data_IF_026382461364
#
_entry.id   IF_026382461364
#
_cell.length_a   1.000
_cell.length_b   1.000
_cell.length_c   1.000
_cell.angle_alpha   90.00
_cell.angle_beta   90.00
_cell.angle_gamma   90.00
#
_symmetry.space_group_name_H-M   'P 1'
#
loop_
_entity.id
_entity.type
_entity.pdbx_description
1 polymer ?
#
# COMPACT_ATOMS: atom_id res chain seq x y z
N UNK A 1 -7.95 21.59 -1.78
CA UNK A 1 -7.28 21.90 -0.77
C UNK A 1 -6.17 20.39 -0.44
N UNK A 2 -4.94 20.53 0.16
CA UNK A 2 -4.24 19.51 0.25
C UNK A 2 -4.67 18.38 0.61
N UNK A 3 -4.75 17.21 0.41
CA UNK A 3 -4.93 16.15 1.68
C UNK A 3 -3.80 15.78 2.02
N UNK A 4 -4.02 15.77 3.31
CA UNK A 4 -2.64 15.42 4.53
C UNK A 4 -2.97 14.03 4.64
N UNK A 5 -2.32 12.48 3.74
CA UNK A 5 -2.25 11.20 4.13
C UNK A 5 -1.31 10.99 3.78
N UNK A 6 -0.56 9.98 4.84
CA UNK A 6 0.25 8.62 4.56
C UNK A 6 -0.79 7.62 4.00
N UNK A 7 0.15 6.88 3.38
CA UNK A 7 -0.62 5.28 2.53
C UNK A 7 -1.91 5.91 1.89
N UNK A 8 -2.22 6.77 0.92
CA UNK A 8 -3.00 6.26 0.25
C UNK A 8 -3.55 5.71 -0.52
N UNK A 9 -4.74 4.73 0.09
CA UNK A 9 -5.74 3.44 -0.99
C UNK A 9 -7.04 4.67 -1.71
N UNK A 10 -7.11 4.24 -3.32
CA UNK A 10 -8.14 4.88 -3.89
C UNK A 10 -8.84 3.67 -4.34
N UNK A 11 -10.13 3.43 -4.21
CA UNK A 11 -11.20 2.62 -4.75
C UNK A 11 -12.25 4.21 -5.93
N UNK A 12 -12.15 3.68 -7.25
CA UNK A 12 -12.84 4.23 -7.66
C UNK A 12 -13.96 3.19 -8.32
N UNK A 13 -15.66 3.66 -7.52
CA UNK A 13 -16.09 2.80 -7.34
C UNK A 13 -17.22 3.35 -8.28
N UNK A 14 -17.44 2.63 -9.75
CA UNK A 14 -18.21 2.39 -10.95
C UNK A 14 -19.61 3.00 -10.76
N UNK A 15 -20.22 1.81 -9.73
CA UNK A 15 -22.18 1.70 -9.14
C UNK A 15 -22.26 3.23 -9.01
N UNK A 16 -21.73 4.28 -7.54
CA UNK A 16 -21.96 5.00 -7.69
C UNK A 16 -21.30 6.50 -7.93
N UNK A 17 -20.16 5.84 -8.79
CA UNK A 17 -19.24 7.38 -9.90
C UNK A 17 -18.96 8.27 -8.56
N UNK A 18 -18.43 7.46 -7.20
CA UNK A 18 -17.38 8.26 -6.66
C UNK A 18 -16.10 7.28 -6.29
N UNK A 19 -14.94 8.12 -5.99
CA UNK A 19 -14.09 8.04 -5.60
C UNK A 19 -13.62 8.16 -3.85
N UNK A 20 -13.28 7.15 -3.81
CA UNK A 20 -13.30 6.66 -2.45
C UNK A 20 -11.80 6.67 -1.38
N UNK A 21 -10.85 7.58 -1.31
CA UNK A 21 -9.72 7.72 -0.43
C UNK A 21 -9.72 7.53 1.05
N UNK A 22 -8.93 5.96 1.03
CA UNK A 22 -8.79 5.64 2.17
C UNK A 22 -7.65 5.83 3.03
N UNK A 23 -7.23 6.21 3.86
CA UNK A 23 -6.03 6.21 5.50
C UNK A 23 -6.54 6.20 6.87
N UNK A 24 -5.47 6.09 7.39
CA UNK A 24 -5.45 5.88 8.87
C UNK A 24 -6.54 7.60 9.28
N UNK A 25 -6.74 6.90 10.44
CA UNK A 25 -8.13 8.19 10.86
C UNK A 25 -7.08 9.12 11.41
N UNK A 26 -7.54 10.36 10.89
CA UNK A 26 -6.83 11.44 11.74
C UNK A 26 -7.90 12.13 12.80
N UNK A 27 -7.76 12.40 13.97
CA UNK A 27 -8.15 12.84 14.73
C UNK A 27 -9.07 14.32 14.66
N UNK A 28 -8.14 14.91 14.72
CA UNK A 28 -7.81 16.28 14.56
C UNK A 28 -8.56 16.83 12.75
N UNK A 29 -8.79 15.76 12.11
CA UNK A 29 -9.85 15.76 10.43
C UNK A 29 -11.42 15.39 11.43
N UNK A 30 -11.11 14.35 12.03
CA UNK A 30 -12.46 13.89 11.96
C UNK A 30 -13.49 13.95 13.10
N UNK A 31 -12.81 14.43 14.51
CA UNK A 31 -12.72 14.84 15.63
C UNK A 31 -13.46 13.36 16.68
N UNK A 32 -12.92 12.65 16.00
CA UNK A 32 -12.86 10.87 16.73
C UNK A 32 -11.92 10.25 16.97
N UNK A 33 -11.17 10.10 18.17
CA UNK A 33 -9.95 9.91 18.88
C UNK A 33 -9.55 8.23 18.65
N UNK A 34 -10.60 7.56 18.39
CA UNK A 34 -10.97 5.89 18.01
C UNK A 34 -9.77 5.90 17.02
N UNK A 35 -9.17 4.32 17.17
CA UNK A 35 -8.36 4.06 16.16
C UNK A 35 -8.47 3.31 14.89
N UNK A 36 -8.81 3.34 13.92
CA UNK A 36 -9.41 3.03 12.96
C UNK A 36 -8.93 3.86 11.41
N UNK A 37 -9.69 3.46 10.31
CA UNK A 37 -9.58 3.72 8.97
C UNK A 37 -10.73 5.19 8.42
N UNK A 38 -10.42 6.26 8.05
CA UNK A 38 -11.53 7.04 7.34
C UNK A 38 -11.10 7.19 6.00
N UNK A 39 -12.26 7.47 5.59
CA UNK A 39 -11.93 7.88 3.96
C UNK A 39 -12.83 9.09 3.43
N UNK A 40 -12.36 9.59 2.91
CA UNK A 40 -12.78 10.73 1.83
C UNK A 40 -13.43 10.65 0.42
N UNK A 41 -14.17 11.25 0.16
CA UNK A 41 -15.16 11.00 -0.94
C UNK A 41 -15.25 12.10 -1.99
N UNK A 42 -14.75 11.63 -3.21
CA UNK A 42 -14.79 12.61 -4.43
C UNK A 42 -15.22 12.46 -5.70
N UNK A 43 -15.92 13.29 -6.51
CA UNK A 43 -16.11 12.68 -7.65
C UNK A 43 -15.32 12.93 -9.09
N UNK A 44 -14.27 13.86 -8.56
CA UNK A 44 -13.37 14.12 -9.82
C UNK A 44 -11.96 14.08 -8.92
N UNK A 45 -11.31 13.46 -7.96
CA UNK A 45 -10.45 13.40 -7.39
C UNK A 45 -9.27 14.64 -6.94
N UNK A 46 -10.13 15.96 -7.41
CA UNK A 46 -9.73 16.84 -6.84
C UNK A 46 -10.64 17.83 -5.59
N UNK A 47 -11.82 17.72 -5.56
CA UNK A 47 -12.72 18.04 -4.45
C UNK A 47 -12.94 17.00 -3.47
N UNK A 48 -12.44 17.04 -2.74
CA UNK A 48 -13.24 15.91 -1.29
C UNK A 48 -13.44 16.43 -0.61
N UNK A 49 -14.64 16.00 0.26
CA UNK A 49 -15.48 16.06 1.00
C UNK A 49 -15.10 15.79 2.35
N UNK A 50 -15.90 16.53 3.17
CA UNK A 50 -15.16 15.88 4.56
C UNK A 50 -15.30 14.23 5.10
N UNK A 51 -13.72 13.68 5.58
CA UNK A 51 -13.58 12.26 5.56
C UNK A 51 -14.57 11.67 6.66
N UNK A 52 -15.28 10.48 6.53
CA UNK A 52 -15.98 10.00 7.74
C UNK A 52 -15.21 8.51 8.38
N UNK A 53 -15.27 7.97 9.26
CA UNK A 53 -14.77 6.85 9.92
C UNK A 53 -16.11 5.89 9.34
N UNK A 54 -15.24 5.02 8.64
CA UNK A 54 -15.39 3.57 8.15
C UNK A 54 -14.97 2.29 8.55
N UNK A 55 -14.01 2.24 9.31
CA UNK A 55 -14.04 1.23 10.68
C UNK A 55 -13.09 2.11 11.67
N UNK A 56 -13.48 1.14 13.29
CA UNK A 56 -13.04 1.59 14.30
C UNK A 56 -12.32 0.23 15.02
N UNK A 57 -11.45 0.12 15.21
CA UNK A 57 -10.83 -1.58 16.17
C UNK A 57 -11.59 -1.64 17.59
N UNK A 58 -12.58 -2.79 17.35
CA UNK A 58 -13.27 -2.88 18.23
C UNK A 58 -12.46 -3.35 19.55
N UNK A 59 -12.69 -2.48 20.66
CA UNK A 59 -12.22 -2.89 22.40
C UNK A 59 -12.24 -4.11 22.84
N UNK A 60 -11.05 -4.28 23.54
CA UNK A 60 -10.84 -6.25 23.67
C UNK A 60 -10.14 -6.93 22.46
N UNK A 61 -9.89 -6.67 21.58
CA UNK A 61 -8.97 -6.90 20.55
C UNK A 61 -7.22 -7.07 21.56
N UNK A 62 -6.60 -7.60 20.60
CA UNK A 62 -4.90 -7.91 21.05
C UNK A 62 -4.41 -6.63 20.65
N UNK A 63 -4.71 -5.87 19.44
CA UNK A 63 -4.25 -4.65 19.04
C UNK A 63 -4.46 -3.52 19.62
N UNK A 64 -3.79 -2.56 19.72
CA UNK A 64 -3.44 -0.78 20.53
C UNK A 64 -3.29 0.27 19.66
N UNK A 65 -2.81 0.12 18.65
CA UNK A 65 -2.11 1.24 17.73
C UNK A 65 -1.84 0.41 16.46
N UNK A 66 -1.58 1.44 15.86
CA UNK A 66 -1.25 1.18 14.24
C UNK A 66 -2.26 1.68 12.94
N UNK A 67 -3.14 0.85 12.39
CA UNK A 67 -4.20 1.47 11.61
C UNK A 67 -3.31 2.17 10.19
N UNK A 68 -2.18 1.32 10.06
CA UNK A 68 -1.14 2.28 8.94
C UNK A 68 -1.96 1.29 7.47
N UNK A 69 -1.11 2.11 7.08
CA UNK A 69 -2.00 1.42 5.02
C UNK A 69 -2.68 0.43 4.83
N UNK A 70 -4.08 1.55 5.17
CA UNK A 70 -5.37 0.46 4.53
C UNK A 70 -5.35 0.61 3.48
N UNK A 71 -5.88 -0.61 2.59
CA UNK A 71 -5.99 -1.27 1.22
C UNK A 71 -7.66 -1.29 1.19
N UNK A 72 -8.44 -1.47 0.05
CA UNK A 72 -9.64 -1.63 0.29
C UNK A 72 -10.02 -2.84 -1.47
N UNK A 73 -10.32 -3.57 -1.05
CA UNK A 73 -10.47 -4.84 -2.23
C UNK A 73 -12.38 -5.10 -2.62
N UNK A 74 -12.42 -5.02 -3.39
CA UNK A 74 -13.84 -6.21 -3.76
C UNK A 74 -13.17 -7.89 -4.05
N UNK A 75 -14.07 -8.58 -3.61
CA UNK A 75 -14.04 -9.73 -3.30
C UNK A 75 -15.12 -10.96 -3.22
N UNK A 76 -15.41 -11.49 -4.04
CA UNK A 76 -16.83 -12.31 -4.10
C UNK A 76 -18.11 -11.48 -3.34
N UNK A 77 -18.24 -10.22 -4.30
CA UNK A 77 -19.54 -9.25 -4.49
C UNK A 77 -19.50 -9.02 -3.18
N UNK A 78 -17.94 -8.70 -2.03
CA UNK A 78 -18.13 -8.52 -0.59
C UNK A 78 -16.89 -7.45 -0.88
N UNK A 79 -16.63 -6.30 0.26
CA UNK A 79 -15.68 -5.29 0.49
C UNK A 79 -14.87 -5.92 1.52
N UNK A 80 -13.56 -5.72 1.41
CA UNK A 80 -12.66 -6.15 2.78
C UNK A 80 -11.24 -5.00 2.39
N UNK A 81 -11.35 -4.44 3.90
CA UNK A 81 -10.50 -3.97 4.29
C UNK A 81 -9.18 -4.36 4.99
N UNK A 82 -8.17 -4.13 4.23
CA UNK A 82 -6.71 -4.85 5.09
C UNK A 82 -6.04 -3.37 5.49
N UNK A 83 -5.69 -3.96 7.40
CA UNK A 83 -4.92 -2.65 7.61
C UNK A 83 -4.02 -3.13 8.46
N UNK A 84 -3.02 -2.18 8.84
CA UNK A 84 -1.56 -2.32 9.90
C UNK A 84 -1.67 -2.44 10.98
N UNK A 85 -2.07 -3.02 12.27
CA UNK A 85 -1.97 -2.92 13.27
C UNK A 85 -1.12 -3.33 14.39
N UNK A 86 -0.65 -2.75 15.44
CA UNK A 86 0.37 -3.83 16.64
C UNK A 86 0.09 -3.36 17.55
N UNK A 87 0.61 -4.25 18.60
CA UNK A 87 0.45 -3.93 20.13
C UNK A 87 2.38 -3.72 20.65
N UNK A 88 2.75 -3.24 20.98
CA UNK A 88 4.34 -3.36 21.87
C UNK A 88 4.29 -4.08 23.07
N UNK A 89 3.34 -4.06 24.12
CA UNK A 89 3.30 -5.28 24.81
C UNK A 89 2.88 -6.80 24.59
N UNK A 90 2.48 -6.92 23.13
CA UNK A 90 2.29 -8.49 22.56
C UNK A 90 3.86 -9.15 22.29
N UNK A 91 4.60 -9.24 23.16
CA UNK A 91 6.24 -9.60 22.64
C UNK A 91 6.38 -10.92 22.32
N UNK A 92 6.75 -10.72 20.69
CA UNK A 92 7.04 -12.31 20.05
C UNK A 92 8.57 -12.68 20.22
N UNK A 93 8.52 -14.14 19.69
CA UNK A 93 10.37 -14.55 20.22
C UNK A 93 11.42 -13.20 18.85
N UNK A 94 12.19 -12.63 19.94
CA UNK A 94 12.76 -11.97 18.96
C UNK A 94 14.05 -12.63 18.14
N UNK A 95 13.79 -12.69 16.77
CA UNK A 95 14.50 -13.45 15.81
C UNK A 95 16.39 -12.17 15.25
N UNK A 96 16.16 -11.18 15.98
CA UNK A 96 17.38 -10.16 15.47
C UNK A 96 17.23 -9.44 16.73
N UNK A 97 18.16 -8.27 16.36
CA UNK A 97 18.81 -6.94 17.02
C UNK A 97 17.98 -6.66 18.39
N UNK A 98 16.48 -6.25 17.95
CA UNK A 98 15.83 -5.54 18.36
C UNK A 98 14.33 -6.39 19.16
N UNK A 99 13.76 -5.97 19.78
CA UNK A 99 12.71 -6.41 20.61
C UNK A 99 11.47 -6.14 19.30
N UNK A 100 11.00 -7.37 19.38
CA UNK A 100 9.75 -7.92 18.46
C UNK A 100 8.47 -7.79 18.68
N UNK A 101 7.28 -7.25 18.42
CA UNK A 101 6.13 -7.90 19.29
C UNK A 101 4.78 -8.10 18.12
N UNK A 102 3.93 -8.27 17.98
CA UNK A 102 2.78 -8.33 17.40
C UNK A 102 2.35 -7.38 17.06
N UNK A 103 3.14 -7.18 15.03
CA UNK A 103 2.64 -6.59 13.88
C UNK A 103 1.71 -7.24 13.05
N UNK A 104 0.59 -6.90 12.75
CA UNK A 104 0.32 -7.70 11.58
C UNK A 104 -0.83 -7.09 10.56
N UNK A 105 -1.53 -7.24 9.69
CA UNK A 105 -2.51 -6.72 8.58
C UNK A 105 -3.79 -7.48 9.24
N UNK A 106 -4.93 -6.44 9.54
CA UNK A 106 -6.22 -7.11 10.27
C UNK A 106 -7.19 -7.18 8.82
N UNK A 107 -8.14 -7.88 8.57
CA UNK A 107 -9.04 -7.87 8.04
C UNK A 107 -10.23 -7.39 8.43
N UNK A 108 -11.27 -6.48 7.43
CA UNK A 108 -12.56 -6.33 7.70
C UNK A 108 -12.88 -6.52 6.98
N UNK A 109 -14.98 -6.34 6.97
CA UNK A 109 -15.39 -6.97 5.91
C UNK A 109 -16.81 -5.48 5.86
N UNK A 110 -17.81 -5.58 4.84
CA UNK A 110 -18.67 -4.72 4.40
C UNK A 110 -19.20 -5.36 3.08
N UNK A 111 -20.42 -5.64 3.11
CA UNK A 111 -21.12 -6.05 2.09
C UNK A 111 -21.51 -4.43 0.99
N UNK A 112 -21.37 -3.15 1.73
CA UNK A 112 -21.26 -2.13 0.96
C UNK A 112 -20.29 -1.55 1.00
N UNK A 113 -19.33 -0.68 0.14
CA UNK A 113 -18.44 0.02 0.39
C UNK A 113 -18.45 1.71 1.16
N UNK A 114 -19.78 1.98 1.41
CA UNK A 114 -20.21 2.94 2.09
C UNK A 114 -20.59 2.82 3.58
N UNK A 115 -20.63 1.56 3.76
CA UNK A 115 -21.05 1.18 5.04
C UNK A 115 -19.54 0.77 5.79
N UNK A 116 -20.03 0.53 7.45
CA UNK A 116 -19.05 0.36 8.19
C UNK A 116 -18.28 -1.17 8.27
N UNK A 117 -17.27 -1.12 8.18
CA UNK A 117 -16.27 -2.07 7.98
C UNK A 117 -16.44 -3.13 9.12
N UNK A 118 -16.57 -4.42 9.58
CA UNK A 118 -16.75 -5.06 10.68
C UNK A 118 -15.43 -6.12 10.82
N UNK A 119 -14.83 -6.20 11.56
CA UNK A 119 -13.78 -6.78 12.31
C UNK A 119 -13.95 -8.26 11.76
N UNK A 120 -13.35 -9.26 11.26
CA UNK A 120 -12.85 -10.19 11.15
C UNK A 120 -12.00 -11.16 11.79
N UNK A 121 -12.51 -12.73 12.41
CA UNK A 121 -11.78 -13.63 12.96
C UNK A 121 -10.90 -12.82 14.44
N UNK A 122 -11.80 -11.87 15.25
CA UNK A 122 -11.56 -11.46 16.50
C UNK A 122 -10.29 -10.65 16.20
N UNK A 123 -9.96 -10.44 15.14
CA UNK A 123 -8.21 -9.72 14.78
C UNK A 123 -7.23 -10.47 14.76
N UNK A 124 -7.50 -11.76 14.81
CA UNK A 124 -6.30 -12.52 14.60
C UNK A 124 -5.37 -12.58 12.62
N UNK A 125 -4.19 -12.64 13.02
CA UNK A 125 -3.83 -12.17 12.07
C UNK A 125 -3.92 -13.55 10.46
N UNK A 126 -3.66 -13.09 9.70
CA UNK A 126 -3.54 -14.65 7.76
C UNK A 126 -2.30 -14.69 8.29
N UNK A 127 -1.37 -13.77 8.11
CA UNK A 127 0.56 -14.44 8.25
C UNK A 127 0.61 -14.85 9.77
N UNK A 128 1.45 -15.29 10.06
CA UNK A 128 1.73 -16.22 10.95
C UNK A 128 2.14 -15.00 12.10
N UNK A 129 1.54 -15.36 13.37
CA UNK A 129 1.74 -14.79 14.35
C UNK A 129 2.79 -14.39 15.18
N UNK A 130 4.04 -15.28 14.87
CA UNK A 130 5.63 -14.56 15.19
C UNK A 130 6.50 -14.07 14.65
N UNK A 131 5.62 -14.00 13.24
CA UNK A 131 5.87 -12.91 12.57
C UNK A 131 5.63 -11.35 12.57
N UNK A 132 6.77 -10.28 12.37
CA UNK A 132 6.16 -9.09 12.40
C UNK A 132 6.27 -8.30 11.17
N UNK A 133 4.49 -8.54 10.68
CA UNK A 133 4.51 -8.20 9.06
C UNK A 133 3.66 -6.64 8.79
N UNK A 134 3.82 -6.60 7.73
CA UNK A 134 2.92 -4.94 7.49
C UNK A 134 2.67 -4.99 6.20
N UNK A 135 1.79 -3.63 5.78
CA UNK A 135 1.28 -3.86 4.08
C UNK A 135 0.71 -5.09 3.36
N UNK A 136 -0.21 -6.04 4.24
CA UNK A 136 -0.51 -7.20 3.39
C UNK A 136 -1.81 -6.54 2.31
N UNK A 137 -1.25 -6.94 1.47
CA UNK A 137 -2.22 -6.42 0.09
C UNK A 137 -2.91 -7.94 -0.69
N UNK A 138 -4.45 -7.30 -1.42
CA UNK A 138 -5.06 -8.64 -1.39
C UNK A 138 -4.61 -8.22 -3.38
N UNK A 139 -3.85 -9.92 -3.40
CA UNK A 139 -4.17 -9.92 -5.53
C UNK A 139 -4.83 -11.59 -5.86
N UNK A 140 -5.49 -10.91 -6.68
CA UNK A 140 -6.00 -12.78 -7.46
C UNK A 140 -5.45 -12.61 -8.24
N UNK A 141 -5.37 -14.00 -8.76
CA UNK A 141 -4.24 -14.52 -9.85
C UNK A 141 -4.92 -14.41 -11.32
N UNK A 142 -4.45 -14.82 -12.10
CA UNK A 142 -4.81 -15.26 -13.36
C UNK A 142 -5.96 -16.44 -13.04
N UNK A 143 -5.53 -17.40 -12.73
CA UNK A 143 -6.66 -18.41 -12.01
C UNK A 143 -8.12 -18.30 -11.27
N UNK A 144 -8.11 -17.41 -10.64
CA UNK A 144 -8.60 -16.78 -10.03
C UNK A 144 -8.69 -17.05 -8.12
N UNK A 145 -7.74 -17.04 -7.86
CA UNK A 145 -7.11 -17.68 -6.54
C UNK A 145 -6.69 -16.44 -5.97
N UNK A 146 -7.19 -15.93 -4.21
CA UNK A 146 -6.59 -14.88 -4.03
C UNK A 146 -5.14 -15.71 -3.30
N UNK A 147 -4.55 -14.59 -3.10
CA UNK A 147 -3.00 -14.32 -2.50
C UNK A 147 -3.05 -13.15 -1.63
N UNK A 148 -2.52 -13.20 -0.45
CA UNK A 148 -2.06 -12.30 0.85
C UNK A 148 -0.71 -12.23 0.46
N UNK A 149 -0.11 -10.98 -0.06
CA UNK A 149 1.45 -10.68 -0.19
C UNK A 149 1.66 -9.03 1.12
N UNK A 150 2.72 -9.49 1.45
CA UNK A 150 2.90 -8.87 2.57
C UNK A 150 5.09 -7.98 2.72
N UNK A 151 5.10 -7.15 3.74
CA UNK A 151 6.18 -7.05 4.09
C UNK A 151 6.69 -7.55 5.72
N UNK A 152 7.72 -8.50 5.63
CA UNK A 152 8.46 -9.19 6.67
C UNK A 152 9.32 -7.82 7.24
N UNK A 153 8.90 -7.56 8.17
CA UNK A 153 9.51 -6.45 8.52
C UNK A 153 10.98 -6.87 8.97
N UNK A 154 11.71 -5.74 8.79
CA UNK A 154 13.20 -5.52 8.82
C UNK A 154 13.43 -5.27 9.62
N UNK A 155 12.79 -4.72 10.71
CA UNK A 155 12.73 -5.07 12.48
C UNK A 155 13.21 -6.28 13.26
N UNK A 156 12.72 -7.37 12.43
CA UNK A 156 12.76 -8.21 13.12
C UNK A 156 13.93 -9.44 11.92
N UNK A 157 13.65 -9.11 10.87
CA UNK A 157 14.57 -10.07 9.30
C UNK A 157 15.99 -9.16 9.08
N UNK A 158 15.87 -8.15 9.66
CA UNK A 158 17.17 -7.28 9.15
C UNK A 158 16.99 -6.52 7.52
N UNK A 159 17.21 -7.46 6.94
CA UNK A 159 16.71 -7.09 5.17
C UNK A 159 15.15 -7.28 5.27
N UNK A 160 14.51 -6.30 5.27
CA UNK A 160 12.88 -6.77 5.11
C UNK A 160 12.86 -7.49 3.88
N UNK A 161 11.46 -8.27 3.71
CA UNK A 161 11.25 -9.37 2.38
C UNK A 161 9.86 -9.20 2.33
N UNK A 162 9.27 -8.89 0.88
CA UNK A 162 8.31 -9.46 0.22
C UNK A 162 7.87 -10.86 0.25
N UNK A 163 6.88 -11.27 0.83
CA UNK A 163 6.68 -12.59 0.68
C UNK A 163 4.68 -12.49 0.50
N UNK A 164 4.85 -13.49 0.22
CA UNK A 164 3.71 -14.08 -0.50
C UNK A 164 2.80 -15.53 0.26
N UNK A 165 1.46 -15.69 0.68
CA UNK A 165 0.77 -16.80 1.06
C UNK A 165 -0.69 -17.06 -0.07
N UNK A 166 -0.96 -17.90 -0.20
CA UNK A 166 -2.09 -18.35 -1.04
C UNK A 166 -2.94 -18.60 0.47
N UNK A 167 -4.59 -17.78 -0.32
CA UNK A 167 -5.32 -18.11 0.13
C UNK A 167 -6.94 -18.82 -0.16
N UNK A 168 -7.69 -18.85 1.18
CA UNK A 168 -9.17 -19.78 0.47
C UNK A 168 -9.68 -18.55 0.30
N UNK A 169 -10.97 -18.85 -0.36
CA UNK A 169 -12.20 -18.16 -0.85
C UNK A 169 -12.52 -17.32 0.69
N UNK A 170 -12.24 -17.61 1.97
CA UNK A 170 -12.97 -16.89 3.21
C UNK A 170 -11.65 -16.19 3.53
N UNK A 171 -10.48 -16.10 2.72
CA UNK A 171 -9.45 -15.13 2.91
C UNK A 171 -8.48 -15.61 4.37
N UNK A 172 -8.85 -16.71 4.33
CA UNK A 172 -7.57 -17.54 5.30
C UNK A 172 -6.58 -18.07 4.60
N UNK A 173 -5.84 -18.58 5.53
CA UNK A 173 -4.27 -18.86 5.05
C UNK A 173 -5.22 -20.55 4.49
N UNK A 174 -4.41 -20.52 3.12
CA UNK A 174 -4.07 -22.16 2.32
C UNK A 174 -3.15 -22.40 2.64
N UNK A 175 -1.91 -22.32 2.74
CA UNK A 175 -0.59 -22.60 3.09
C UNK A 175 0.34 -21.64 3.80
N UNK A 176 1.93 -22.14 3.58
CA UNK A 176 2.60 -21.64 5.02
C UNK A 176 3.02 -19.70 3.53
N UNK A 177 3.84 -19.13 3.69
CA UNK A 177 4.12 -17.64 3.17
C UNK A 177 5.78 -18.40 2.57
N UNK A 178 5.78 -17.64 1.14
CA UNK A 178 6.83 -17.73 0.61
C UNK A 178 7.63 -16.31 -0.10
N UNK A 179 8.91 -16.54 0.06
CA UNK A 179 9.84 -15.42 -0.19
C UNK A 179 10.09 -14.98 -1.55
N UNK A 180 9.11 -13.88 -1.88
CA UNK A 180 9.26 -13.09 -3.00
C UNK A 180 10.80 -12.70 -3.62
N UNK A 181 11.20 -11.69 -2.85
CA UNK A 181 12.81 -10.89 -2.76
C UNK A 181 13.07 -10.38 -1.12
N UNK A 182 14.04 -10.11 -0.86
CA UNK A 182 14.43 -9.24 0.10
C UNK A 182 15.20 -7.84 -0.38
N UNK A 183 14.55 -6.56 0.23
CA UNK A 183 15.12 -5.70 -0.40
C UNK A 183 16.49 -5.79 -0.76
N UNK A 184 17.35 -6.14 -0.21
CA UNK A 184 19.02 -6.17 -0.31
C UNK A 184 19.43 -7.00 -1.86
N UNK A 185 18.49 -7.44 -2.78
CA UNK A 185 18.65 -7.86 -4.14
C UNK A 185 18.12 -6.45 -4.88
N UNK A 186 17.82 -5.66 -4.50
CA UNK A 186 17.53 -4.71 -5.67
C UNK A 186 18.92 -3.41 -5.51
N UNK A 187 19.64 -3.83 -6.22
CA UNK A 187 20.73 -2.63 -6.61
C UNK A 187 20.53 -1.08 -6.14
N UNK A 188 19.09 -0.90 -5.96
CA UNK A 188 19.21 0.74 -6.02
C UNK A 188 19.18 1.31 -4.50
N UNK A 189 18.50 -0.39 -3.59
CA UNK A 189 17.95 0.51 -2.35
C UNK A 189 19.65 0.27 -1.54
N UNK A 190 19.14 1.50 -0.45
CA UNK A 190 20.03 1.83 0.25
C UNK A 190 19.89 1.79 2.06
N UNK A 191 20.52 0.62 1.97
CA UNK A 191 20.21 -0.06 3.59
C UNK A 191 20.31 1.32 4.65
N UNK A 192 20.28 1.33 5.65
CA UNK A 192 19.50 1.89 6.74
C UNK A 192 20.55 1.82 8.04
N UNK A 193 21.24 3.15 8.39
CA UNK A 193 22.37 2.67 9.30
C UNK A 193 21.46 2.76 10.89
N UNK A 194 21.28 1.63 11.77
CA UNK A 194 20.68 2.16 13.14
C UNK A 194 21.54 1.80 14.05
N UNK A 195 20.52 2.38 15.17
CA UNK A 195 21.37 2.73 16.70
C UNK A 195 22.62 1.48 17.39
N UNK A 196 21.85 0.21 16.79
CA UNK A 196 22.28 -1.57 17.16
C UNK A 196 23.34 -1.34 16.19
N UNK A 197 23.91 -0.84 15.37
CA UNK A 197 24.97 -0.71 14.54
C UNK A 197 25.07 -1.58 13.66
N UNK A 198 23.97 -2.41 13.00
CA UNK A 198 23.64 -2.94 11.78
C UNK A 198 23.29 -1.85 10.63
N UNK A 199 22.94 -2.64 9.83
CA UNK A 199 22.28 -1.70 8.14
C UNK A 199 21.14 -2.85 8.22
N UNK A 200 19.67 -1.96 7.82
CA UNK A 200 18.61 -2.65 7.53
C UNK A 200 18.05 -2.19 6.51
N UNK A 201 17.13 -2.75 5.62
CA UNK A 201 17.02 -2.58 4.34
C UNK A 201 15.20 -2.91 4.45
N UNK A 202 14.62 -1.56 3.96
CA UNK A 202 12.96 -1.64 4.66
C UNK A 202 12.45 -2.36 2.95
N UNK A 203 11.57 -2.42 3.35
CA UNK A 203 10.15 -3.23 2.53
C UNK A 203 8.65 -2.99 3.16
N UNK A 204 8.25 -1.89 1.89
CA UNK A 204 6.78 -1.11 2.55
C UNK A 204 5.66 -1.20 1.02
N UNK A 205 4.36 -1.30 1.00
CA UNK A 205 3.84 -0.96 0.43
C UNK A 205 3.86 -2.04 -0.74
N UNK A 206 3.82 -3.01 -1.27
CA UNK A 206 3.33 -4.20 -2.34
C UNK A 206 2.40 -3.71 -2.80
N UNK A 207 2.07 -3.40 -4.12
CA UNK A 207 0.55 -3.91 -4.82
C UNK A 207 0.67 -4.04 -6.01
N UNK A 208 -0.18 -5.42 -6.32
CA UNK A 208 0.71 -6.25 -7.94
C UNK A 208 -0.79 -5.79 -8.52
N UNK A 209 -0.28 -5.40 -9.50
CA UNK A 209 -1.29 -5.86 -10.91
C UNK A 209 -0.60 -6.41 -12.30
N UNK A 210 -1.56 -6.53 -13.39
CA UNK A 210 -1.62 -7.38 -14.42
C UNK A 210 -1.47 -5.81 -15.83
N UNK A 211 -0.40 -5.54 -16.27
CA UNK A 211 -0.61 -5.00 -17.41
C UNK A 211 -1.95 -5.35 -18.44
N UNK A 212 -2.06 -4.65 -19.66
CA UNK A 212 -3.17 -5.25 -20.77
C UNK A 212 -2.64 -5.88 -21.29
N UNK A 213 -1.27 -6.60 -21.67
CA UNK A 213 -0.87 -7.82 -22.13
C UNK A 213 -0.31 -8.62 -21.36
N UNK A 214 -0.77 -8.66 -20.04
CA UNK A 214 -0.76 -9.74 -19.06
C UNK A 214 0.53 -10.00 -18.46
N UNK A 215 1.48 -8.74 -18.38
CA UNK A 215 2.55 -8.88 -17.63
C UNK A 215 2.53 -8.47 -15.96
N UNK A 216 2.92 -9.63 -15.17
CA UNK A 216 2.76 -9.36 -13.64
C UNK A 216 4.08 -8.18 -12.91
N UNK A 217 3.17 -7.25 -12.10
CA UNK A 217 4.10 -6.03 -11.86
C UNK A 217 3.64 -6.29 -10.08
N UNK A 218 4.96 -5.45 -9.84
CA UNK A 218 4.73 -5.15 -8.25
C UNK A 218 5.38 -3.71 -8.27
N UNK A 219 4.36 -3.10 -7.63
CA UNK A 219 4.69 -1.53 -7.02
C UNK A 219 4.99 -1.90 -5.61
N UNK A 220 6.29 -1.27 -4.75
CA UNK A 220 7.06 -1.26 -3.44
C UNK A 220 7.73 -0.31 -3.57
N UNK A 221 8.07 0.24 -1.90
CA UNK A 221 8.96 0.76 -1.60
C UNK A 221 9.91 0.80 -0.90
N UNK A 222 11.32 1.88 -0.49
CA UNK A 222 11.82 1.25 0.25
C UNK A 222 12.93 2.72 0.35
N UNK A 223 14.30 3.05 0.96
CA UNK A 223 15.15 4.25 0.88
C UNK A 223 16.06 4.21 -0.25
N UNK A 224 16.33 5.14 -1.23
CA UNK A 224 17.26 5.33 -1.79
C UNK A 224 17.72 5.84 -1.97
N UNK A 225 19.39 6.66 -2.77
CA UNK A 225 19.90 7.56 -2.22
C UNK A 225 19.36 8.96 -1.93
N UNK A 226 18.46 9.18 -2.01
CA UNK A 226 18.12 10.70 -1.98
C UNK A 226 16.90 10.35 -1.49
N UNK A 227 16.68 9.62 -0.68
CA UNK A 227 14.82 9.27 0.49
C UNK A 227 14.18 8.20 -0.46
N UNK A 228 13.45 8.56 0.31
CA UNK A 228 11.98 6.58 0.00
C UNK A 228 11.52 7.31 -1.55
N UNK A 229 11.31 6.16 -1.73
CA UNK A 229 10.79 5.87 -3.39
C UNK A 229 9.95 4.70 -3.43
N UNK A 230 9.07 5.36 -4.73
CA UNK A 230 7.78 4.19 -4.73
C UNK A 230 9.10 3.54 -6.19
N UNK A 231 9.14 2.05 -6.08
CA UNK A 231 9.62 0.99 -7.11
C UNK A 231 8.58 0.63 -7.79
N UNK A 232 9.25 -0.40 -8.32
CA UNK A 232 8.84 -1.60 -9.49
C UNK A 232 9.33 -2.44 -9.44
N UNK A 233 8.87 -3.87 -9.21
CA UNK A 233 9.75 -5.04 -9.29
C UNK A 233 8.02 -5.62 -10.68
N UNK A 234 9.04 -6.66 -11.25
CA UNK A 234 8.24 -7.68 -12.63
C UNK A 234 8.75 -8.82 -12.10
N UNK A 235 7.32 -9.71 -12.48
CA UNK A 235 7.37 -11.39 -12.06
C UNK A 235 7.78 -11.90 -13.70
N UNK A 236 9.21 -12.37 -13.69
CA UNK A 236 9.38 -12.91 -14.92
C UNK A 236 9.04 -14.36 -15.03
N UNK A 237 8.14 -14.79 -14.27
CA UNK A 237 7.10 -15.66 -14.93
C UNK A 237 5.90 -15.76 -15.23
N UNK A 238 5.16 -14.35 -14.74
CA UNK A 238 4.01 -13.93 -14.76
C UNK A 238 3.34 -14.43 -13.59
N UNK A 239 3.48 -15.06 -12.66
CA UNK A 239 2.67 -15.15 -11.39
C UNK A 239 3.12 -14.72 -10.12
N UNK A 240 2.61 -14.74 -9.28
CA UNK A 240 2.69 -14.48 -7.89
C UNK A 240 4.12 -14.92 -7.23
N UNK A 241 4.09 -16.13 -7.39
CA UNK A 241 5.43 -17.21 -6.99
C UNK A 241 6.71 -16.13 -7.72
N UNK A 242 7.11 -15.32 -8.51
CA UNK A 242 8.24 -15.29 -9.14
C UNK A 242 8.92 -16.02 -10.40
N UNK A 243 10.32 -16.01 -10.31
CA UNK A 243 10.86 -14.87 -9.96
C UNK A 243 10.85 -13.25 -10.44
N UNK A 244 10.84 -12.26 -8.82
CA UNK A 244 10.89 -10.93 -9.02
C UNK A 244 12.06 -10.46 -9.80
N UNK A 245 12.14 -9.59 -10.80
CA UNK A 245 13.38 -9.18 -11.11
C UNK A 245 13.11 -7.50 -10.86
N UNK A 246 14.26 -6.56 -10.07
CA UNK A 246 13.60 -5.22 -9.63
C UNK A 246 14.13 -4.32 -11.21
N UNK A 247 13.48 -3.59 -10.96
CA UNK A 247 13.32 -2.50 -11.89
C UNK A 247 14.13 -0.96 -11.95
N UNK A 248 13.72 -1.04 -10.25
CA UNK A 248 14.18 0.57 -9.89
C UNK A 248 13.04 1.26 -9.70
N UNK A 249 13.52 2.54 -8.91
CA UNK A 249 13.01 3.78 -8.38
C UNK A 249 11.81 3.93 -9.36
N UNK A 250 10.43 4.36 -9.85
CA UNK A 250 9.39 4.72 -10.19
C UNK A 250 9.28 5.96 -10.43
N UNK A 251 9.13 6.39 -8.78
CA UNK A 251 8.89 8.09 -8.11
C UNK A 251 9.97 7.98 -7.05
N UNK A 252 10.46 9.33 -7.27
CA UNK A 252 11.72 9.43 -6.34
C UNK A 252 11.42 11.08 -5.02
N UNK A 253 12.36 11.40 -4.65
CA UNK A 253 12.09 12.65 -4.05
C UNK A 253 11.43 12.31 -2.41
N UNK A 254 11.09 11.31 -1.85
CA UNK A 254 10.79 10.76 -0.58
C UNK A 254 9.03 10.73 -0.73
N UNK A 255 8.93 10.44 -2.24
CA UNK A 255 7.70 9.41 -2.43
C UNK A 255 7.43 7.88 -2.42
N UNK A 256 6.44 7.56 -1.57
CA UNK A 256 6.15 6.26 -2.10
C UNK A 256 4.72 5.73 -1.37
N UNK A 257 4.44 4.25 -1.07
CA UNK A 257 3.58 3.37 -0.69
C UNK A 257 2.67 4.08 -1.54
N UNK A 258 2.90 3.79 -2.72
CA UNK A 258 1.59 4.26 -3.70
C UNK A 258 0.35 3.55 -4.14
N UNK A 259 -0.23 3.39 -5.26
CA UNK A 259 -1.05 2.28 -5.63
C UNK A 259 -1.74 2.84 -6.85
N UNK A 260 -1.86 2.06 -7.73
CA UNK A 260 -2.55 2.07 -8.95
C UNK A 260 -3.91 2.03 -9.00
N UNK A 261 -4.57 3.08 -9.83
CA UNK A 261 -6.21 2.52 -10.01
C UNK A 261 -6.69 3.43 -11.28
N UNK A 262 -7.90 2.54 -11.97
CA UNK A 262 -8.48 3.14 -13.04
C UNK A 262 -9.42 4.24 -12.22
N UNK A 263 -8.93 5.47 -12.86
CA UNK A 263 -10.03 6.98 -13.26
C UNK A 263 -11.24 6.65 -14.05
N UNK A 264 -12.84 7.08 -13.53
CA UNK A 264 -13.74 6.92 -14.46
C UNK A 264 -13.58 7.38 -15.97
N UNK A 265 -13.03 8.18 -16.74
CA UNK A 265 -12.36 8.27 -17.64
C UNK A 265 -11.45 7.32 -18.48
N UNK A 266 -10.85 5.90 -17.87
CA UNK A 266 -10.18 5.55 -18.25
C UNK A 266 -8.69 5.44 -18.18
N UNK A 267 -8.31 6.79 -17.81
CA UNK A 267 -6.80 6.89 -17.42
C UNK A 267 -5.94 5.94 -16.36
N UNK A 268 -5.22 5.60 -16.70
CA UNK A 268 -4.13 4.93 -15.39
C UNK A 268 -3.44 5.95 -14.60
N UNK A 269 -4.43 5.93 -13.39
CA UNK A 269 -3.50 6.58 -12.13
C UNK A 269 -3.01 6.01 -11.31
N UNK A 270 -1.47 7.02 -10.31
CA UNK A 270 -0.76 6.42 -9.31
C UNK A 270 -1.75 7.47 -8.69
N UNK A 271 -1.68 7.34 -7.09
CA UNK A 271 -1.54 8.07 -6.09
C UNK A 271 -0.14 7.43 -4.99
N UNK A 272 0.63 8.45 -4.34
CA UNK A 272 1.34 8.09 -3.77
C UNK A 272 1.33 9.42 -2.50
N UNK A 273 2.30 9.27 -1.42
CA UNK A 273 2.12 10.19 -0.40
C UNK A 273 3.62 10.53 -0.59
N UNK A 274 3.88 12.10 -0.36
CA UNK A 274 5.16 13.11 -0.37
C UNK A 274 4.44 14.16 0.08
N UNK A 275 6.11 14.43 1.34
CA UNK A 275 7.12 13.47 1.45
C UNK A 275 6.60 13.01 2.54
N UNK A 276 7.52 12.12 2.94
CA UNK A 276 7.37 10.71 4.14
C UNK A 276 6.79 11.47 5.28
N UNK A 277 7.60 12.71 5.55
CA UNK A 277 6.91 13.00 6.91
C UNK A 277 5.82 14.35 6.38
N UNK A 278 4.75 14.51 7.15
CA UNK A 278 4.04 15.19 7.05
C UNK A 278 3.12 15.07 5.64
N UNK A 279 3.18 13.85 4.95
CA UNK A 279 2.62 13.72 3.34
C UNK A 279 1.83 14.20 3.19
N UNK A 280 1.66 14.32 2.26
CA UNK A 280 0.51 14.51 1.43
C UNK A 280 0.23 13.49 0.45
N UNK A 281 -1.15 13.21 -0.68
CA UNK A 281 -1.42 12.76 -1.76
C UNK A 281 -1.08 13.45 -2.70
N UNK A 282 -0.13 12.58 -3.66
CA UNK A 282 -0.27 13.12 -4.90
C UNK A 282 -0.28 12.00 -6.06
N UNK A 283 -1.19 12.90 -6.61
CA UNK A 283 -1.54 12.10 -8.13
C UNK A 283 -0.37 12.09 -9.78
N UNK A 284 -0.15 11.22 -10.33
CA UNK A 284 0.13 10.88 -11.43
C UNK A 284 -0.55 10.45 -12.76
N UNK A 285 -0.60 11.04 -13.30
CA UNK A 285 -1.08 9.92 -15.15
C UNK A 285 -0.07 9.04 -15.19
N UNK A 286 0.01 7.83 -15.64
CA UNK A 286 0.21 6.37 -15.28
C UNK A 286 0.54 5.96 -17.28
N UNK A 287 1.03 5.51 -17.28
CA UNK A 287 1.12 4.60 -19.35
C UNK A 287 1.17 3.53 -18.79
N UNK A 288 0.42 2.59 -19.34
CA UNK A 288 0.64 1.25 -19.57
C UNK A 288 1.00 0.87 -21.01
N UNK A 289 2.32 0.18 -21.44
CA UNK A 289 3.05 -0.36 -22.54
C UNK A 289 2.57 -1.16 -22.99
N UNK A 290 2.00 -2.25 -21.97
CA UNK A 290 1.93 -3.58 -22.13
C UNK A 290 3.29 -4.51 -21.28
N UNK A 291 4.07 -4.27 -21.29
CA UNK A 291 5.69 -4.51 -21.00
C UNK A 291 5.95 -3.70 -20.21
N UNK A 292 5.74 -2.45 -19.81
CA UNK A 292 5.85 -1.58 -19.18
C UNK A 292 5.02 -0.37 -18.41
N UNK A 293 5.04 -0.07 -17.23
CA UNK A 293 4.30 1.52 -16.68
C UNK A 293 5.59 2.36 -16.25
N UNK A 294 4.64 3.22 -16.54
CA UNK A 294 5.45 4.91 -17.14
C UNK A 294 4.89 5.40 -16.52
N UNK A 295 5.66 6.55 -15.58
CA UNK A 295 4.97 8.03 -15.24
C UNK A 295 4.94 8.81 -16.13
N UNK A 296 3.91 9.14 -16.88
CA UNK A 296 3.59 10.43 -17.72
C UNK A 296 3.66 11.60 -17.79
N UNK A 297 3.19 12.43 -16.14
CA UNK A 297 3.05 13.46 -15.63
C UNK A 297 2.52 13.44 -14.13
N UNK A 298 3.11 14.34 -13.42
CA UNK A 298 2.41 14.83 -12.14
C UNK A 298 0.89 15.71 -12.35
N UNK A 299 -0.10 15.25 -11.78
CA UNK A 299 -1.18 15.95 -11.44
C UNK A 299 -1.98 16.70 -10.62
N UNK A 300 -1.05 17.95 -10.66
CA UNK A 300 -0.88 19.16 -9.83
C UNK A 300 -2.09 19.34 -9.38
N UNK A 301 -2.89 19.48 -10.69
CA UNK A 301 -4.61 19.87 -10.47
C UNK A 301 -5.33 19.42 -9.34
N UNK A 302 -4.79 17.79 -9.43
CA UNK A 302 -5.44 17.10 -7.79
C UNK A 302 -4.64 17.34 -6.44
N UNK A 303 -3.63 17.64 -6.49
CA UNK A 303 -3.34 17.61 -5.63
C UNK A 303 -2.41 18.84 -4.86
N UNK A 304 -2.87 19.87 -5.49
CA UNK A 304 -2.75 21.00 -5.05
C UNK A 304 -1.70 22.19 -4.79
N UNK A 305 -0.32 21.72 -5.41
CA UNK A 305 0.96 22.01 -5.88
C UNK A 305 1.08 23.15 -6.97
N UNK A 306 1.53 23.87 -6.86
CA UNK A 306 1.47 25.16 -8.17
C UNK A 306 2.50 24.78 -9.51
N UNK A 307 3.15 23.94 -9.03
CA UNK A 307 4.18 23.19 -10.25
C UNK A 307 4.10 22.02 -9.88
N UNK A 308 4.39 21.01 -10.93
CA UNK A 308 5.04 19.74 -11.15
C UNK A 308 6.51 19.70 -11.03
N UNK A 309 6.68 18.83 -9.60
CA UNK A 309 7.96 18.26 -9.41
C UNK A 309 8.70 17.16 -10.41
N UNK A 310 7.99 16.29 -11.03
CA UNK A 310 8.54 15.58 -11.82
C UNK A 310 8.19 15.97 -13.32
N UNK A 311 9.62 16.59 -14.33
CA UNK A 311 10.12 16.91 -15.23
C UNK A 311 9.13 16.60 -16.31
N UNK A 312 8.31 17.23 -17.18
CA UNK A 312 7.20 16.87 -18.31
C UNK A 312 8.30 16.21 -19.19
N UNK A 313 7.84 14.92 -19.78
CA UNK A 313 8.55 14.15 -20.61
C UNK A 313 9.10 15.07 -21.63
N UNK A 314 10.12 14.55 -21.89
CA UNK A 314 10.71 15.66 -23.22
C UNK A 314 10.08 15.22 -24.71
N UNK A 315 9.56 16.25 -24.78
CA UNK A 315 8.73 16.66 -25.99
C UNK A 315 7.61 17.18 -25.71
N UNK A 316 6.70 17.70 -24.98
CA UNK A 316 5.83 18.57 -24.86
C UNK A 316 6.16 20.46 -24.75
N UNK A 317 5.95 20.75 -26.06
CA UNK A 317 6.63 21.78 -25.90
C UNK A 317 5.56 22.95 -25.53
N UNK A 318 3.91 22.71 -25.38
CA UNK A 318 2.65 23.18 -24.84
C UNK A 318 2.52 23.31 -23.98
N UNK A 319 2.10 24.60 -23.31
CA UNK A 319 2.47 25.79 -21.93
C UNK A 319 1.39 25.04 -21.05
N UNK A 320 1.53 24.38 -19.82
CA UNK A 320 0.38 23.42 -18.93
C UNK A 320 0.83 22.66 -18.34
N UNK A 321 3.03 21.99 -18.96
CA UNK A 321 3.37 21.92 -17.56
C UNK A 321 4.60 23.35 -18.15
#
# INVERSE_FOLDING_TARGET
>A
SHLRIHDPWVVADTDSQTYWLFSRNDPAVTGDKRLGIMAYVSRDLAHWEKPRIVFTLPDGTWANDGAWAPEVHQWKGRWYLLATFHNEAAVIQAKGRRPTYRRTTLLAVSDRLDDPFTLMRGGDPIAPADDMTLDGTLHVDATGKPWLVYAHEWMQVGAGTIEAMPLKDDLSAAGPPQLLFRADEADWVVGQKQPEGDIVHVTDGPELFSTAKGALFMLWSSYGKDGYVQALARSTSGTVTGPWEQLGPLVERDSGHGMLFRAFDGRLMMVVHRPFKRALAKFYEMRDTGDRVEVLREAVELDGEAYPTHGCPMGAQDAGC
#
